data_IF_605368160375
#
_entry.id   IF_605368160375
#
_cell.length_a   1.000
_cell.length_b   1.000
_cell.length_c   1.000
_cell.angle_alpha   90.00
_cell.angle_beta   90.00
_cell.angle_gamma   90.00
#
_symmetry.space_group_name_H-M   'P 1'
#
loop_
_entity.id
_entity.type
_entity.pdbx_description
1 polymer ?
#
# COMPACT_ATOMS: atom_id res chain seq x y z
N UNK A 1 -25.66 -6.84 -56.53
CA UNK A 1 -24.91 -6.69 -55.45
C UNK A 1 -24.47 -7.87 -54.49
N UNK A 2 -23.29 -8.61 -54.97
CA UNK A 2 -23.17 -9.58 -54.76
C UNK A 2 -22.44 -9.59 -53.18
N UNK A 3 -23.16 -9.76 -52.39
CA UNK A 3 -22.85 -9.99 -51.02
C UNK A 3 -21.38 -10.83 -50.97
N UNK A 4 -20.14 -10.18 -51.13
CA UNK A 4 -19.03 -11.32 -50.26
C UNK A 4 -19.05 -11.74 -49.13
N UNK A 5 -19.61 -12.76 -48.33
CA UNK A 5 -19.55 -13.24 -47.29
C UNK A 5 -17.91 -13.40 -47.47
N UNK A 6 -16.97 -12.63 -46.96
CA UNK A 6 -15.60 -13.12 -46.73
C UNK A 6 -15.45 -13.99 -45.12
N UNK A 7 -15.26 -15.59 -45.67
CA UNK A 7 -14.83 -16.50 -44.98
C UNK A 7 -14.13 -16.28 -43.68
N UNK A 8 -14.47 -16.22 -42.49
CA UNK A 8 -13.73 -15.75 -41.38
C UNK A 8 -12.67 -17.06 -41.16
N UNK A 9 -11.79 -16.64 -41.50
CA UNK A 9 -10.78 -18.15 -40.98
C UNK A 9 -10.69 -18.19 -39.93
N UNK A 10 -10.89 -19.09 -38.97
CA UNK A 10 -11.15 -19.14 -37.51
C UNK A 10 -10.15 -19.30 -37.40
N UNK A 11 -9.64 -17.97 -36.69
CA UNK A 11 -7.82 -17.73 -36.20
C UNK A 11 -7.67 -18.69 -34.90
N UNK A 12 -7.07 -20.51 -35.16
CA UNK A 12 -7.10 -20.86 -33.53
C UNK A 12 -6.20 -20.02 -32.86
N UNK A 13 -6.78 -19.50 -31.64
CA UNK A 13 -5.79 -19.02 -30.59
C UNK A 13 -5.80 -19.57 -29.73
N UNK A 14 -4.08 -19.97 -29.53
CA UNK A 14 -3.36 -20.59 -28.45
C UNK A 14 -2.63 -19.44 -27.10
N UNK A 15 -2.97 -20.19 -26.08
CA UNK A 15 -2.75 -19.49 -24.67
C UNK A 15 -0.92 -19.68 -24.59
N UNK A 16 -0.62 -18.98 -23.96
CA UNK A 16 0.59 -19.40 -23.71
C UNK A 16 0.80 -19.43 -22.32
N UNK A 17 0.32 -20.60 -21.25
CA UNK A 17 0.52 -20.28 -20.24
C UNK A 17 1.90 -20.94 -19.48
N UNK A 18 2.44 -19.81 -18.60
CA UNK A 18 3.80 -19.90 -18.46
C UNK A 18 3.51 -21.29 -16.96
N UNK A 19 4.65 -21.91 -16.88
CA UNK A 19 4.51 -23.57 -15.93
C UNK A 19 6.05 -23.00 -15.06
N UNK A 20 5.71 -23.52 -13.67
CA UNK A 20 6.84 -24.13 -13.04
C UNK A 20 6.98 -25.16 -12.78
N UNK A 21 8.14 -25.60 -12.27
CA UNK A 21 8.39 -27.02 -12.11
C UNK A 21 7.48 -27.87 -11.20
N UNK A 22 6.94 -27.25 -10.13
CA UNK A 22 5.84 -27.60 -9.68
C UNK A 22 4.92 -27.61 -9.93
N UNK A 23 4.17 -27.19 -10.73
CA UNK A 23 2.86 -26.82 -11.87
C UNK A 23 3.13 -28.36 -12.81
N UNK A 24 4.67 -28.63 -13.51
CA UNK A 24 4.97 -29.57 -14.39
C UNK A 24 4.77 -30.97 -14.02
N UNK A 25 5.47 -30.50 -12.21
CA UNK A 25 5.21 -32.24 -11.65
C UNK A 25 3.49 -32.15 -11.34
N UNK A 26 2.42 -31.60 -11.07
CA UNK A 26 1.67 -31.47 -10.50
C UNK A 26 0.33 -32.06 -11.47
N UNK A 27 0.48 -31.38 -12.44
CA UNK A 27 -0.48 -31.73 -13.81
C UNK A 27 0.39 -32.48 -14.68
N UNK A 28 1.61 -33.07 -14.73
CA UNK A 28 1.95 -34.35 -15.01
C UNK A 28 2.61 -33.92 -16.63
N UNK A 29 2.54 -32.51 -16.81
CA UNK A 29 3.26 -32.02 -18.11
C UNK A 29 4.44 -32.95 -18.97
N UNK A 30 4.64 -32.81 -20.07
CA UNK A 30 5.29 -33.92 -20.85
C UNK A 30 6.42 -32.47 -21.09
N UNK A 31 7.95 -32.94 -20.70
CA UNK A 31 9.01 -32.36 -21.54
C UNK A 31 8.62 -31.69 -22.87
N UNK A 32 8.37 -32.52 -24.08
CA UNK A 32 8.21 -32.46 -24.60
C UNK A 32 7.22 -31.02 -25.29
N UNK A 33 5.99 -31.05 -24.57
CA UNK A 33 4.73 -30.18 -24.33
C UNK A 33 5.38 -28.19 -24.17
N UNK A 34 6.57 -28.57 -23.39
CA UNK A 34 6.97 -27.18 -23.03
C UNK A 34 7.85 -26.54 -23.95
N UNK A 35 8.04 -25.34 -24.35
CA UNK A 35 8.45 -24.71 -24.92
C UNK A 35 9.23 -23.46 -24.52
N UNK A 36 10.04 -22.74 -24.57
CA UNK A 36 10.43 -21.13 -24.69
C UNK A 36 9.88 -20.39 -25.31
N UNK A 37 9.27 -19.34 -24.96
CA UNK A 37 8.07 -18.62 -24.74
C UNK A 37 8.98 -17.00 -24.27
N UNK A 38 8.75 -15.83 -24.80
CA UNK A 38 8.92 -14.47 -24.63
C UNK A 38 7.42 -13.84 -24.02
N UNK A 39 7.28 -14.20 -23.01
CA UNK A 39 6.48 -13.22 -22.31
C UNK A 39 6.93 -11.73 -21.49
N UNK A 40 6.61 -10.87 -22.65
CA UNK A 40 6.93 -9.71 -21.81
C UNK A 40 8.15 -9.68 -22.02
N UNK A 41 9.13 -8.95 -20.59
CA UNK A 41 10.96 -8.87 -20.87
C UNK A 41 11.17 -10.56 -20.61
N UNK A 42 10.51 -11.55 -20.23
CA UNK A 42 10.90 -12.41 -18.93
C UNK A 42 10.62 -13.66 -20.50
N UNK A 43 11.79 -14.54 -20.53
CA UNK A 43 11.81 -16.04 -21.03
C UNK A 43 11.17 -16.88 -19.78
N UNK A 44 9.93 -17.37 -20.27
CA UNK A 44 9.07 -18.45 -19.54
C UNK A 44 9.02 -19.37 -20.56
N UNK A 45 8.89 -20.57 -19.75
CA UNK A 45 8.59 -21.82 -19.92
C UNK A 45 7.04 -21.86 -20.07
N UNK A 46 6.75 -22.39 -21.33
CA UNK A 46 5.43 -22.19 -21.63
C UNK A 46 4.54 -23.68 -22.48
N UNK A 47 3.16 -23.86 -21.82
CA UNK A 47 2.15 -25.28 -22.15
C UNK A 47 1.46 -24.20 -23.11
N UNK A 48 0.89 -24.39 -24.25
CA UNK A 48 0.23 -23.95 -25.76
C UNK A 48 -0.82 -24.70 -25.05
N UNK A 49 -2.24 -23.73 -24.60
CA UNK A 49 -3.43 -24.49 -24.42
C UNK A 49 -4.46 -23.30 -25.91
N UNK A 50 -5.52 -24.74 -26.42
CA UNK A 50 -6.39 -24.34 -27.01
C UNK A 50 -7.00 -23.15 -27.13
N UNK A 51 -7.58 -22.37 -27.06
CA UNK A 51 -8.62 -21.06 -26.71
C UNK A 51 -9.42 -20.65 -27.36
N UNK A 52 -10.94 -20.12 -27.05
CA UNK A 52 -11.37 -19.13 -27.75
C UNK A 52 -10.77 -17.97 -28.09
N UNK A 53 -11.20 -16.95 -29.32
CA UNK A 53 -10.58 -15.46 -29.04
C UNK A 53 -11.26 -14.98 -27.58
N UNK A 54 -12.04 -14.89 -26.88
CA UNK A 54 -12.35 -14.41 -25.85
C UNK A 54 -11.52 -14.57 -24.50
N UNK A 55 -11.75 -15.97 -24.81
CA UNK A 55 -11.09 -16.68 -23.15
C UNK A 55 -9.43 -16.31 -23.23
N UNK A 56 -8.69 -16.36 -24.80
CA UNK A 56 -7.20 -15.88 -25.00
C UNK A 56 -7.23 -14.32 -24.55
N UNK A 57 -8.10 -13.43 -25.33
CA UNK A 57 -7.86 -12.35 -24.93
C UNK A 57 -8.58 -11.88 -23.08
N UNK A 58 -9.10 -12.30 -22.78
CA UNK A 58 -9.43 -12.32 -21.43
C UNK A 58 -8.49 -12.78 -20.97
N UNK A 59 -7.53 -13.75 -20.84
CA UNK A 59 -6.34 -14.35 -20.21
C UNK A 59 -5.27 -13.51 -20.31
N UNK A 60 -5.08 -12.77 -21.70
CA UNK A 60 -3.97 -11.98 -22.05
C UNK A 60 -3.82 -11.12 -21.55
N UNK A 61 -5.33 -9.90 -21.45
CA UNK A 61 -5.23 -8.53 -20.87
C UNK A 61 -4.77 -8.43 -19.25
N UNK A 62 -4.82 -9.04 -18.55
CA UNK A 62 -4.27 -8.62 -17.20
C UNK A 62 -2.50 -8.97 -17.36
N UNK A 63 -2.27 -9.86 -18.10
CA UNK A 63 -0.72 -10.21 -18.29
C UNK A 63 0.06 -9.35 -19.42
N UNK A 64 -0.90 -8.10 -20.40
CA UNK A 64 -0.20 -7.26 -21.20
C UNK A 64 -0.27 -6.12 -20.06
N UNK A 65 -1.19 -5.86 -19.39
CA UNK A 65 -1.09 -4.55 -18.71
C UNK A 65 -0.09 -4.26 -17.67
N UNK A 66 0.03 -5.93 -17.12
CA UNK A 66 1.28 -5.87 -16.39
C UNK A 66 2.87 -5.68 -16.54
N UNK A 67 3.00 -6.32 -17.98
CA UNK A 67 4.15 -6.20 -19.00
C UNK A 67 4.00 -4.79 -19.37
N UNK A 68 3.23 -3.58 -19.44
CA UNK A 68 2.92 -2.53 -19.77
C UNK A 68 3.49 -1.51 -18.52
N UNK A 69 3.12 -2.17 -17.58
CA UNK A 69 3.46 -1.15 -15.89
C UNK A 69 4.80 -1.32 -15.97
N UNK A 70 5.52 -2.65 -16.32
CA UNK A 70 7.13 -3.35 -15.85
C UNK A 70 7.65 -2.41 -17.08
N UNK A 71 7.27 -2.26 -18.50
CA UNK A 71 7.79 -1.08 -19.28
C UNK A 71 7.65 -0.03 -18.89
N UNK A 72 7.09 0.63 -18.36
CA UNK A 72 6.70 2.21 -18.04
C UNK A 72 7.70 2.15 -16.32
N UNK A 73 7.28 1.45 -15.67
CA UNK A 73 8.60 1.14 -14.37
C UNK A 73 9.94 1.25 -14.67
N UNK A 74 10.62 0.43 -15.71
CA UNK A 74 11.78 0.64 -16.31
C UNK A 74 12.22 2.14 -17.09
N UNK A 75 11.48 3.05 -17.45
CA UNK A 75 12.00 3.84 -18.03
C UNK A 75 12.67 5.10 -17.17
N UNK A 76 12.99 5.82 -18.03
CA UNK A 76 13.86 7.03 -17.28
C UNK A 76 13.11 7.73 -16.20
N UNK A 77 13.54 8.17 -15.37
CA UNK A 77 13.04 9.78 -14.72
C UNK A 77 13.48 11.08 -15.75
N UNK A 78 12.78 12.00 -15.84
CA UNK A 78 13.32 12.92 -16.36
C UNK A 78 12.87 14.62 -16.19
N UNK A 79 13.07 15.45 -16.40
CA UNK A 79 12.31 16.38 -15.81
C UNK A 79 11.06 16.64 -16.70
N UNK A 80 10.41 17.02 -16.13
CA UNK A 80 8.88 17.69 -17.08
C UNK A 80 9.17 19.19 -16.89
N UNK A 81 8.18 19.66 -18.00
CA UNK A 81 7.43 21.18 -17.86
C UNK A 81 7.89 21.93 -16.78
N UNK A 82 7.67 21.60 -16.00
CA UNK A 82 7.06 21.68 -13.77
C UNK A 82 8.21 21.93 -13.53
N UNK A 83 9.80 21.32 -13.61
CA UNK A 83 10.74 20.75 -12.91
C UNK A 83 10.59 19.62 -12.33
N UNK A 84 9.44 18.97 -12.44
CA UNK A 84 8.95 17.47 -11.39
C UNK A 84 9.71 16.75 -12.34
N UNK A 85 10.03 15.19 -11.54
CA UNK A 85 10.56 14.63 -12.23
C UNK A 85 9.36 13.74 -12.82
N UNK A 86 9.72 13.43 -14.08
CA UNK A 86 7.99 12.27 -14.97
C UNK A 86 8.96 11.48 -15.26
N UNK A 87 8.16 10.25 -15.19
CA UNK A 87 8.50 9.02 -15.76
C UNK A 87 8.96 9.35 -17.62
N UNK A 88 9.42 9.02 -18.42
CA UNK A 88 9.80 9.51 -19.59
C UNK A 88 8.32 8.85 -20.49
N UNK A 89 8.00 9.24 -21.50
CA UNK A 89 6.75 9.54 -22.20
C UNK A 89 7.54 8.52 -23.02
N UNK A 90 6.34 7.65 -23.62
CA UNK A 90 6.34 6.72 -24.98
C UNK A 90 6.42 7.03 -25.87
N UNK A 91 6.52 8.45 -26.20
CA UNK A 91 6.95 8.49 -27.55
C UNK A 91 9.01 8.89 -27.49
N UNK A 92 9.38 8.83 -26.33
CA UNK A 92 10.53 8.96 -26.14
C UNK A 92 11.37 7.36 -26.36
N UNK A 93 12.11 7.01 -27.67
CA UNK A 93 12.83 5.70 -27.40
C UNK A 93 13.79 5.73 -26.59
N UNK A 94 13.66 5.30 -25.64
CA UNK A 94 15.01 5.28 -24.55
C UNK A 94 16.54 4.72 -24.89
N UNK A 95 16.49 3.97 -26.31
CA UNK A 95 17.37 3.50 -26.74
C UNK A 95 18.69 4.46 -27.36
N UNK A 96 17.83 6.20 -27.74
CA UNK A 96 18.78 7.01 -28.46
C UNK A 96 18.83 8.28 -27.08
N UNK A 97 18.24 7.84 -25.98
CA UNK A 97 18.41 8.80 -24.88
C UNK A 97 19.59 9.06 -24.21
N UNK A 98 20.07 10.33 -24.15
CA UNK A 98 21.87 10.29 -23.21
C UNK A 98 21.93 10.18 -22.08
N UNK A 99 20.54 10.00 -21.51
CA UNK A 99 20.38 9.29 -20.05
C UNK A 99 20.60 7.61 -20.09
N UNK A 100 20.59 7.14 -21.16
CA UNK A 100 20.37 5.69 -21.13
C UNK A 100 21.29 4.99 -20.48
N UNK A 101 22.82 5.07 -20.57
CA UNK A 101 23.73 5.22 -20.03
C UNK A 101 24.07 5.26 -18.18
N UNK A 102 23.35 6.59 -18.12
CA UNK A 102 23.41 6.75 -16.81
C UNK A 102 22.09 6.06 -15.72
N UNK A 103 21.09 5.88 -16.73
CA UNK A 103 19.93 5.69 -16.03
C UNK A 103 19.39 3.70 -16.79
N UNK A 104 20.62 2.60 -16.03
CA UNK A 104 19.66 1.67 -15.98
C UNK A 104 17.96 1.19 -15.79
N UNK A 105 18.06 0.86 -16.95
CA UNK A 105 15.94 0.37 -16.78
C UNK A 105 15.67 -0.72 -15.69
N UNK A 106 16.85 -1.28 -15.18
CA UNK A 106 16.96 -2.47 -14.55
C UNK A 106 16.99 -1.34 -12.93
N UNK A 107 17.41 -0.57 -12.87
CA UNK A 107 17.64 -0.03 -11.56
C UNK A 107 16.33 1.17 -11.03
N UNK A 108 15.76 1.40 -11.86
CA UNK A 108 14.36 1.89 -11.98
C UNK A 108 13.08 1.85 -11.72
N UNK A 109 13.21 -0.09 -11.70
CA UNK A 109 12.40 -0.52 -11.31
C UNK A 109 12.33 -0.60 -10.14
N UNK A 110 10.65 -0.52 -9.15
CA UNK A 110 10.69 -0.72 -7.60
C UNK A 110 11.18 -1.66 -7.44
N UNK A 111 11.96 -1.80 -5.88
CA UNK A 111 13.15 -2.76 -5.31
C UNK A 111 11.74 -3.47 -5.25
N UNK A 112 11.62 -5.09 -4.70
CA UNK A 112 10.92 -6.28 -3.81
C UNK A 112 11.00 -5.78 -2.60
N UNK A 113 9.89 -5.96 -1.77
CA UNK A 113 9.73 -6.19 -0.42
C UNK A 113 11.08 -6.45 0.16
N UNK A 114 11.59 -8.05 -0.43
CA UNK A 114 12.45 -8.82 -0.22
C UNK A 114 13.60 -8.02 -0.33
N UNK A 115 14.28 -7.20 -1.37
CA UNK A 115 15.02 -6.64 -1.03
C UNK A 115 15.44 -5.60 -0.01
N UNK A 116 14.35 -4.86 -0.27
CA UNK A 116 14.00 -3.74 1.07
C UNK A 116 14.23 -4.22 2.33
N UNK A 117 13.87 -5.74 2.76
CA UNK A 117 14.42 -5.50 3.87
C UNK A 117 15.42 -6.31 4.19
N UNK A 118 15.87 -6.85 2.93
CA UNK A 118 17.53 -7.10 3.32
C UNK A 118 18.52 -6.21 3.16
N UNK A 119 18.28 -4.96 2.98
CA UNK A 119 18.89 -3.71 2.54
C UNK A 119 18.89 -2.96 3.96
N UNK A 120 17.50 -3.39 4.95
CA UNK A 120 17.69 -3.01 6.35
C UNK A 120 16.57 -1.44 6.10
N UNK A 121 16.15 -1.44 5.04
CA UNK A 121 14.74 -0.59 5.03
C UNK A 121 13.43 -0.47 6.15
N UNK A 122 13.51 -0.16 6.91
CA UNK A 122 12.60 -0.20 7.92
C UNK A 122 11.47 0.43 7.39
N UNK A 123 9.97 -0.14 6.96
CA UNK A 123 8.90 0.45 7.22
C UNK A 123 9.15 2.09 7.90
N UNK A 124 8.73 3.61 7.39
CA UNK A 124 8.76 4.33 8.31
C UNK A 124 7.58 4.46 8.88
N UNK A 125 6.77 3.98 10.19
CA UNK A 125 5.38 3.94 11.14
C UNK A 125 5.49 5.77 11.43
N UNK A 126 4.12 6.16 11.65
CA UNK A 126 4.33 7.49 11.75
C UNK A 126 3.91 6.86 13.72
N UNK A 127 5.12 6.75 14.27
CA UNK A 127 4.94 6.62 15.65
C UNK A 127 5.68 5.48 16.18
N UNK A 128 7.07 5.84 16.53
CA UNK A 128 7.52 4.76 17.54
C UNK A 128 6.66 4.22 18.47
N UNK A 129 6.93 2.67 18.26
CA UNK A 129 6.64 1.91 19.64
C UNK A 129 6.35 2.34 21.10
N UNK A 130 7.84 3.10 21.24
CA UNK A 130 8.38 3.51 22.40
C UNK A 130 7.88 5.21 22.88
N UNK A 131 7.31 5.59 21.76
CA UNK A 131 6.71 7.07 21.76
C UNK A 131 5.31 6.68 22.37
N UNK A 132 4.76 5.30 21.99
CA UNK A 132 2.84 5.31 22.14
C UNK A 132 3.10 4.31 23.66
N UNK A 133 4.22 3.91 24.27
CA UNK A 133 4.16 3.07 25.55
C UNK A 133 4.55 4.66 26.56
N UNK A 134 5.37 5.53 25.94
CA UNK A 134 5.47 6.68 27.30
C UNK A 134 3.85 7.34 27.49
N UNK A 135 3.29 7.92 26.23
CA UNK A 135 2.06 8.38 26.78
C UNK A 135 0.54 7.84 27.01
N UNK A 136 0.95 6.24 27.23
CA UNK A 136 0.18 5.34 28.22
C UNK A 136 0.04 5.21 29.60
N UNK A 137 1.82 5.64 29.85
CA UNK A 137 2.27 5.81 31.31
C UNK A 137 1.64 7.02 31.57
N UNK A 138 1.69 8.14 30.88
CA UNK A 138 1.72 9.64 31.58
C UNK A 138 0.03 9.69 31.73
N UNK A 139 -0.62 8.95 30.71
CA UNK A 139 -2.48 9.09 31.08
C UNK A 139 -2.60 8.40 32.42
N UNK A 140 -2.25 7.27 32.02
CA UNK A 140 -2.19 6.71 33.66
C UNK A 140 -2.11 7.39 34.66
N UNK A 141 -0.58 8.51 35.15
CA UNK A 141 -0.40 8.83 36.04
C UNK A 141 -1.26 9.83 36.22
N UNK A 142 -1.40 10.27 35.22
CA UNK A 142 -2.37 12.08 34.83
C UNK A 142 -3.71 11.20 35.59
N UNK A 143 -4.58 10.39 35.70
CA UNK A 143 -5.88 10.02 35.97
C UNK A 143 -5.16 9.56 37.64
N UNK A 144 -4.59 8.62 37.89
CA UNK A 144 -4.13 8.92 39.61
C UNK A 144 -4.10 9.82 39.65
N UNK A 145 -3.41 10.82 39.61
CA UNK A 145 -3.37 12.24 40.44
C UNK A 145 -4.64 12.53 40.51
N UNK A 146 -5.23 13.11 39.20
CA UNK A 146 -6.98 13.45 39.34
C UNK A 146 -7.57 12.51 40.35
N UNK A 147 -8.10 11.29 40.85
CA UNK A 147 -8.22 10.61 40.96
C UNK A 147 -8.24 10.70 42.83
N UNK A 148 -6.74 11.09 43.20
CA UNK A 148 -6.63 11.48 44.52
C UNK A 148 -6.97 12.82 45.03
N UNK A 149 -6.78 13.60 43.91
CA UNK A 149 -7.52 15.55 43.95
C UNK A 149 -9.16 14.98 44.60
N UNK A 150 -9.86 14.24 43.47
CA UNK A 150 -11.24 13.80 43.66
C UNK A 150 -11.70 12.67 42.44
N UNK A 151 -11.98 11.43 43.32
CA UNK A 151 -11.88 10.21 42.26
C UNK A 151 -13.37 10.27 41.17
N UNK A 152 -14.17 11.44 40.99
CA UNK A 152 -14.50 11.85 40.03
C UNK A 152 -14.00 12.92 38.92
N UNK A 153 -12.94 13.17 38.99
CA UNK A 153 -12.01 13.88 37.82
C UNK A 153 -11.67 12.81 37.33
N UNK A 154 -11.00 11.76 37.99
CA UNK A 154 -9.89 10.76 37.34
C UNK A 154 -10.84 10.01 36.46
N UNK A 155 -12.28 9.86 36.95
CA UNK A 155 -13.06 8.98 35.93
C UNK A 155 -13.92 9.96 34.64
N UNK A 156 -14.07 11.53 34.81
CA UNK A 156 -14.24 12.20 33.82
C UNK A 156 -12.75 12.34 32.84
N UNK A 157 -12.09 12.54 33.26
CA UNK A 157 -10.36 12.64 32.58
C UNK A 157 -10.61 11.45 31.29
N UNK A 158 -10.65 10.11 32.14
CA UNK A 158 -11.41 8.97 30.99
C UNK A 158 -12.22 8.95 29.74
N UNK A 159 -13.23 9.01 30.40
CA UNK A 159 -14.30 9.32 29.54
C UNK A 159 -14.10 10.24 28.18
N UNK A 160 -13.19 11.40 29.02
CA UNK A 160 -12.91 12.44 27.70
C UNK A 160 -11.80 12.07 26.68
N UNK A 161 -11.02 11.09 27.21
CA UNK A 161 -9.53 10.30 26.54
C UNK A 161 -10.45 9.38 25.60
N UNK A 162 -11.55 8.27 25.76
CA UNK A 162 -12.06 7.99 25.23
C UNK A 162 -13.08 8.26 24.27
N UNK A 163 -13.33 9.82 23.74
CA UNK A 163 -13.72 10.51 22.88
C UNK A 163 -15.41 11.04 23.53
N UNK A 164 -15.99 10.24 24.56
CA UNK A 164 -17.74 10.73 24.88
C UNK A 164 -17.59 11.79 25.43
N UNK A 165 -19.52 11.94 24.93
CA UNK A 165 -19.92 13.27 24.92
C UNK A 165 -20.14 13.62 26.60
N UNK A 166 -19.76 15.39 26.60
CA UNK A 166 -20.54 15.47 27.97
C UNK A 166 -22.14 15.01 28.32
N UNK A 167 -22.69 14.78 27.37
CA UNK A 167 -24.37 14.05 28.21
C UNK A 167 -23.99 12.27 27.73
N UNK A 168 -23.09 12.08 27.60
CA UNK A 168 -22.96 10.48 27.77
C UNK A 168 -22.01 10.07 29.43
N UNK A 169 -21.02 11.34 29.69
CA UNK A 169 -19.99 11.58 30.51
C UNK A 169 -21.46 11.72 32.16
N UNK A 170 -22.46 12.72 31.58
CA UNK A 170 -23.31 12.74 32.90
C UNK A 170 -24.49 12.04 32.92
N UNK A 171 -24.62 11.23 32.41
CA UNK A 171 -25.52 9.65 32.16
C UNK A 171 -24.78 8.88 32.82
N UNK A 172 -23.62 8.60 32.99
CA UNK A 172 -22.51 7.41 33.27
C UNK A 172 -22.24 7.88 34.90
N UNK A 173 -21.73 9.04 35.09
CA UNK A 173 -21.42 9.54 36.09
C UNK A 173 -22.90 9.76 37.25
N UNK A 174 -23.81 10.03 36.80
CA UNK A 174 -25.18 10.04 37.41
C UNK A 174 -25.54 12.15 37.77
N UNK A 175 -24.71 12.23 36.98
CA UNK A 175 -24.36 13.79 37.28
C UNK A 175 -25.19 14.87 36.53
N UNK A 176 -25.38 15.99 37.05
CA UNK A 176 -26.01 17.07 35.83
C UNK A 176 -24.96 17.94 35.06
N UNK A 177 -25.11 17.33 33.54
CA UNK A 177 -24.14 18.25 32.28
C UNK A 177 -23.26 19.23 32.69
N UNK A 178 -24.47 20.08 33.28
CA UNK A 178 -23.41 21.29 33.55
C UNK A 178 -21.85 21.37 34.58
N UNK A 179 -22.63 20.24 35.35
CA UNK A 179 -21.21 20.22 36.23
C UNK A 179 -20.40 19.08 35.86
N UNK A 180 -20.32 18.62 34.94
CA UNK A 180 -19.36 17.75 34.02
C UNK A 180 -18.69 18.50 33.25
N UNK A 181 -19.28 19.90 32.44
CA UNK A 181 -18.72 20.82 31.87
C UNK A 181 -17.98 21.78 33.15
N UNK A 182 -18.16 22.26 33.91
CA UNK A 182 -17.26 22.85 35.25
C UNK A 182 -16.32 22.15 35.77
N UNK A 183 -16.35 20.41 36.10
CA UNK A 183 -15.73 19.77 36.21
C UNK A 183 -14.58 19.68 34.98
N UNK A 184 -14.83 19.49 33.92
CA UNK A 184 -13.86 19.77 32.74
C UNK A 184 -12.83 20.76 32.79
N UNK A 185 -13.82 22.24 32.82
CA UNK A 185 -12.57 23.87 33.35
C UNK A 185 -11.97 23.36 34.49
N UNK A 186 -12.27 22.85 35.41
CA UNK A 186 -11.37 22.40 36.62
C UNK A 186 -10.29 21.47 36.09
N UNK A 187 -10.24 20.34 35.53
CA UNK A 187 -9.76 19.00 35.17
C UNK A 187 -8.39 19.84 34.43
N UNK A 188 -8.96 20.64 33.36
CA UNK A 188 -7.99 21.35 32.28
C UNK A 188 -6.97 22.44 33.15
N UNK A 189 -7.53 23.22 33.94
CA UNK A 189 -6.19 24.04 34.82
C UNK A 189 -5.77 23.44 35.86
N UNK A 190 -6.00 22.19 36.40
CA UNK A 190 -5.23 21.63 36.38
C UNK A 190 -3.94 21.03 36.13
N UNK A 191 -4.39 19.85 35.02
CA UNK A 191 -3.31 19.19 34.06
C UNK A 191 -2.73 20.15 33.20
N UNK A 192 -3.30 21.38 32.68
CA UNK A 192 -2.54 22.13 31.29
C UNK A 192 -0.68 22.61 32.11
N UNK A 193 -0.47 23.09 33.56
CA UNK A 193 0.56 23.49 34.26
C UNK A 193 1.51 22.34 33.78
N UNK A 194 1.30 20.99 33.92
CA UNK A 194 1.46 19.90 34.20
C UNK A 194 2.16 19.08 32.99
N UNK A 195 1.32 19.13 32.21
CA UNK A 195 1.72 18.90 30.86
C UNK A 195 2.92 19.93 30.15
N UNK A 196 2.42 21.08 30.24
CA UNK A 196 3.68 21.54 29.70
C UNK A 196 4.97 21.96 30.38
N UNK A 197 4.80 21.09 31.62
CA UNK A 197 6.06 20.60 32.18
C UNK A 197 7.22 19.43 31.65
N UNK A 198 6.32 18.60 31.28
CA UNK A 198 6.02 17.41 30.54
C UNK A 198 6.52 17.24 29.51
N UNK A 199 6.38 18.12 28.38
CA UNK A 199 6.52 18.08 27.11
C UNK A 199 7.76 19.89 27.05
N UNK A 200 7.80 20.28 27.50
CA UNK A 200 9.10 21.35 27.63
C UNK A 200 10.45 21.01 28.08
N UNK A 201 10.59 19.66 28.89
CA UNK A 201 12.09 19.13 28.51
C UNK A 201 12.79 18.26 27.71
#
# INVERSE_FOLDING_TARGET
>A
MTVNQSKKQDRQYQIPMAVTDEVIHDFGFKPEDITWRRIGNRKCRVVMVDATEEEYRAYMAPIWTEIKREDRDGRCMVKGKNGKLIRCPESNRCEGCKHFSEVSRERNKPASLSVLMDEGAEPVTEGSFEEDVIYEKILEDLIAMLSEIKPKYGRIFRLLYDGATQQEMADELGIKQRTVSDDIKKIRSLVQPLVKDIFNR
#
